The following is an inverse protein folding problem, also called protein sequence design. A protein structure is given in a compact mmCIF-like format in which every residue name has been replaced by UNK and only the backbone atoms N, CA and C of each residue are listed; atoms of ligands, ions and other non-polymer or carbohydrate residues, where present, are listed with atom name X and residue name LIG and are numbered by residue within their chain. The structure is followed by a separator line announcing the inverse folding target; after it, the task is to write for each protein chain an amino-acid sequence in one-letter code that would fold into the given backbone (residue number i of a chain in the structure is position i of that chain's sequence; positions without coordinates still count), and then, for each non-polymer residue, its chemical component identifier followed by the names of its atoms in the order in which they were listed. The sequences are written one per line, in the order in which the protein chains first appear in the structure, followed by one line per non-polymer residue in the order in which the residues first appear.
data_IF_414726586826
#
_entry.id   IF_414726586826
#
_cell.length_a   1.000
_cell.length_b   1.000
_cell.length_c   1.000
_cell.angle_alpha   90.00
_cell.angle_beta   90.00
_cell.angle_gamma   90.00
#
_symmetry.space_group_name_H-M   'P 1'
#
loop_
_entity.id
_entity.type
_entity.pdbx_description
1 polymer ?
#
# COMPACT_ATOMS: atom_id res chain seq x y z
N UNK A 1 -5.10 1.38 23.71
CA UNK A 1 -3.90 1.20 23.71
C UNK A 1 -3.58 1.92 22.60
N UNK A 2 -2.34 2.30 22.77
CA UNK A 2 -1.48 2.98 21.78
C UNK A 2 -1.23 2.00 20.25
N UNK A 3 -1.67 2.64 19.02
CA UNK A 3 -1.31 1.63 17.80
C UNK A 3 -0.18 1.17 18.00
N UNK A 4 0.95 1.89 18.15
CA UNK A 4 2.35 1.30 18.17
C UNK A 4 2.40 -0.24 19.06
N UNK A 5 2.00 -0.01 20.21
CA UNK A 5 1.42 -0.83 21.02
C UNK A 5 0.70 -2.44 20.64
N UNK A 6 0.31 -1.80 19.91
CA UNK A 6 -0.96 -2.98 19.66
C UNK A 6 -0.37 -4.00 18.43
N UNK A 7 0.38 -3.18 17.21
CA UNK A 7 0.92 -3.75 16.38
C UNK A 7 2.19 -4.60 17.24
N UNK A 8 3.01 -4.18 17.71
CA UNK A 8 4.02 -4.78 18.22
C UNK A 8 4.07 -5.79 19.26
N UNK A 9 1.92 -6.27 19.97
CA UNK A 9 1.95 -7.53 20.50
C UNK A 9 1.55 -8.52 19.36
N UNK A 10 1.00 -7.82 18.52
CA UNK A 10 0.49 -8.78 17.36
C UNK A 10 2.01 -9.72 16.88
N UNK A 11 2.49 -8.74 16.45
CA UNK A 11 3.67 -9.57 15.93
C UNK A 11 4.70 -9.77 16.31
N UNK A 12 4.62 -9.65 17.99
CA UNK A 12 4.97 -10.96 18.89
C UNK A 12 4.41 -12.31 18.82
N UNK A 13 3.06 -11.94 18.77
CA UNK A 13 2.09 -13.35 18.52
C UNK A 13 2.47 -13.99 17.01
N UNK A 14 3.28 -13.44 16.21
CA UNK A 14 3.83 -13.98 14.84
C UNK A 14 2.46 -13.83 13.60
N UNK A 15 1.44 -12.66 14.30
CA UNK A 15 0.88 -12.34 13.08
C UNK A 15 1.60 -11.12 11.73
N UNK A 16 1.29 -11.42 10.76
CA UNK A 16 1.39 -10.43 9.71
C UNK A 16 0.54 -9.60 10.16
N UNK A 17 1.42 -8.29 9.55
CA UNK A 17 0.50 -6.67 9.49
C UNK A 17 0.81 -5.95 8.13
N UNK A 18 -0.33 -5.67 7.91
CA UNK A 18 -0.55 -4.96 6.31
C UNK A 18 -1.21 -3.69 6.75
N UNK A 19 -0.43 -2.79 6.35
CA UNK A 19 -0.40 -1.13 6.48
C UNK A 19 -0.95 -0.74 5.16
N UNK A 20 -2.57 -0.10 5.59
CA UNK A 20 -3.14 0.56 4.15
C UNK A 20 -2.50 1.80 4.59
N UNK A 21 -2.19 2.51 3.38
CA UNK A 21 -1.84 4.03 3.36
C UNK A 21 -2.26 4.79 2.67
N UNK A 22 -2.50 6.19 3.16
CA UNK A 22 -3.33 7.13 2.21
C UNK A 22 -1.45 7.94 2.21
N UNK A 23 -1.70 8.52 0.47
CA UNK A 23 -0.14 8.57 0.57
C UNK A 23 0.25 9.69 0.83
N UNK A 24 -0.64 10.88 1.93
CA UNK A 24 -0.62 11.61 2.13
C UNK A 24 -0.06 11.28 4.40
N UNK A 25 0.17 9.86 4.10
CA UNK A 25 0.20 9.58 5.71
C UNK A 25 1.73 8.83 5.24
N UNK A 26 2.59 8.83 4.37
CA UNK A 26 3.63 8.18 3.94
C UNK A 26 4.90 7.38 4.97
N UNK A 27 5.23 9.03 5.61
CA UNK A 27 6.08 9.38 6.34
C UNK A 27 6.10 9.14 8.29
N UNK A 28 4.76 8.65 8.11
CA UNK A 28 4.21 8.18 9.27
C UNK A 28 4.15 6.69 9.55
N UNK A 29 3.24 5.79 8.35
CA UNK A 29 3.20 4.22 8.02
C UNK A 29 4.93 4.40 8.07
N UNK A 30 6.32 4.63 7.18
CA UNK A 30 7.35 3.77 7.46
C UNK A 30 7.79 4.35 8.79
N UNK A 31 7.94 4.78 9.22
CA UNK A 31 8.05 5.69 10.84
C UNK A 31 7.49 4.27 11.92
N UNK A 32 6.00 4.13 11.51
CA UNK A 32 5.42 2.52 12.07
C UNK A 32 6.36 1.29 11.84
N UNK A 33 6.59 0.89 10.54
CA UNK A 33 7.32 0.31 9.93
C UNK A 33 8.72 0.04 10.59
N UNK A 34 9.19 1.02 10.90
CA UNK A 34 10.50 1.45 11.05
C UNK A 34 10.99 0.89 12.60
N UNK A 35 9.71 1.50 13.30
CA UNK A 35 9.83 1.32 14.72
C UNK A 35 9.19 -0.45 15.24
N UNK A 36 8.37 -0.57 14.66
CA UNK A 36 7.88 -2.41 14.95
C UNK A 36 9.49 -3.42 14.22
N UNK A 37 9.94 -2.91 13.24
CA UNK A 37 11.66 -3.84 13.12
C UNK A 37 12.26 -3.18 14.13
N UNK A 38 12.56 -2.17 14.56
CA UNK A 38 13.75 -1.78 15.39
C UNK A 38 13.02 -2.61 17.04
N UNK A 39 11.71 -2.71 17.36
CA UNK A 39 11.22 -3.79 18.86
C UNK A 39 11.44 -5.14 18.49
N UNK A 40 11.17 -5.82 17.30
CA UNK A 40 11.07 -7.02 16.78
C UNK A 40 11.98 -7.53 15.63
N UNK A 41 13.07 -7.42 15.97
CA UNK A 41 14.09 -7.47 14.42
C UNK A 41 14.16 -9.00 14.58
N UNK A 42 13.70 -10.00 15.59
CA UNK A 42 13.97 -11.38 15.50
C UNK A 42 12.48 -12.36 15.06
N UNK A 43 11.47 -11.71 15.20
CA UNK A 43 10.18 -11.74 14.65
C UNK A 43 9.40 -11.14 13.32
N UNK A 44 10.37 -10.55 12.65
CA UNK A 44 9.90 -10.02 11.14
C UNK A 44 10.93 -11.10 10.33
N UNK A 45 10.56 -11.52 9.70
CA UNK A 45 10.55 -12.36 8.15
C UNK A 45 11.83 -11.15 7.08
N UNK A 46 10.79 -10.09 6.91
CA UNK A 46 10.75 -9.50 6.22
C UNK A 46 9.62 -7.97 6.01
N UNK A 47 9.92 -6.80 5.52
CA UNK A 47 9.32 -6.18 4.99
C UNK A 47 8.94 -5.70 3.42
N UNK A 48 7.51 -5.86 3.30
CA UNK A 48 7.30 -5.70 1.85
C UNK A 48 6.77 -4.13 1.62
N UNK A 49 7.18 -3.37 0.33
CA UNK A 49 6.98 -2.25 0.28
C UNK A 49 6.34 -2.21 -1.14
N UNK A 50 5.37 -1.36 -1.13
CA UNK A 50 4.87 -0.92 -2.64
C UNK A 50 5.20 0.31 -3.00
N UNK A 51 6.65 -0.84 -3.48
CA UNK A 51 7.42 0.15 -4.67
C UNK A 51 7.75 -1.13 -5.44
N UNK A 52 7.89 -0.21 -7.10
CA UNK A 52 8.61 -1.18 -8.52
C UNK A 52 10.15 -2.04 -7.89
N UNK A 53 9.40 -3.48 -8.50
CA UNK A 53 10.76 -4.15 -7.98
C UNK A 53 12.29 -3.25 -8.68
N UNK A 54 12.03 -2.69 -9.66
CA UNK A 54 13.32 -1.76 -10.03
C UNK A 54 13.42 -0.97 -8.91
N UNK A 55 13.11 -0.61 -8.37
CA UNK A 55 13.69 0.22 -7.09
C UNK A 55 14.60 -1.07 -6.00
N UNK A 56 14.45 -2.58 -6.43
CA UNK A 56 14.82 -3.04 -5.46
C UNK A 56 16.79 -2.95 -5.17
N UNK A 57 17.43 -2.65 -6.47
CA UNK A 57 18.93 -3.05 -6.47
C UNK A 57 19.25 -1.49 -5.70
N UNK A 58 18.16 -0.40 -5.71
CA UNK A 58 18.56 1.26 -4.87
C UNK A 58 18.08 0.80 -3.23
N UNK A 59 17.33 -0.19 -2.97
CA UNK A 59 16.95 -0.56 -1.79
C UNK A 59 18.12 -1.75 -0.98
N UNK A 60 18.95 -2.50 -1.78
CA UNK A 60 19.90 -3.24 -1.49
C UNK A 60 20.98 -1.93 -1.14
N UNK A 61 21.74 -1.42 -1.90
CA UNK A 61 22.23 0.10 -1.85
C UNK A 61 22.26 0.54 -0.86
N UNK A 62 21.06 0.97 0.00
CA UNK A 62 20.71 2.01 1.28
C UNK A 62 21.11 0.87 2.35
N UNK A 63 20.55 -0.56 2.37
CA UNK A 63 20.72 -1.45 3.44
C UNK A 63 22.61 -1.75 3.48
N UNK A 64 22.92 -2.15 2.30
CA UNK A 64 24.92 -1.93 2.33
C UNK A 64 25.40 -0.56 2.42
N UNK A 65 24.88 0.53 2.69
CA UNK A 65 25.65 1.81 3.03
C UNK A 65 26.03 2.90 2.00
N UNK A 66 25.63 2.24 0.95
CA UNK A 66 26.86 2.84 0.08
C UNK A 66 26.19 4.01 -1.19
N UNK A 67 24.85 4.18 -0.83
CA UNK A 67 23.87 4.79 -1.50
C UNK A 67 23.30 5.74 0.05
N UNK A 68 23.34 7.15 -0.65
CA UNK A 68 23.26 8.17 0.35
C UNK A 68 21.44 8.24 0.08
N UNK A 69 21.11 9.65 1.49
CA UNK A 69 19.68 9.51 0.96
C UNK A 69 19.19 10.63 0.19
N UNK A 70 20.32 11.60 -0.29
CA UNK A 70 19.78 12.49 -1.40
C UNK A 70 19.92 11.84 -2.91
N UNK A 71 20.43 10.72 -3.12
CA UNK A 71 20.99 9.95 -4.15
C UNK A 71 19.74 8.81 -4.29
N UNK A 72 19.61 8.12 -3.16
CA UNK A 72 18.08 7.43 -3.37
C UNK A 72 17.17 8.00 -3.40
N UNK A 73 16.51 9.22 -2.95
CA UNK A 73 15.42 9.80 -2.95
C UNK A 73 15.25 10.57 -4.14
N UNK A 74 16.13 11.10 -5.14
CA UNK A 74 16.54 11.43 -6.73
C UNK A 74 16.04 9.87 -7.48
N UNK A 75 16.88 8.61 -7.24
CA UNK A 75 16.57 7.46 -8.21
C UNK A 75 15.34 7.35 -7.70
N UNK A 76 14.37 7.28 -6.45
CA UNK A 76 12.75 6.88 -6.69
C UNK A 76 12.29 7.85 -7.14
N UNK A 77 12.68 9.52 -7.19
CA UNK A 77 11.91 10.04 -8.13
C UNK A 77 11.97 9.80 -9.52
N UNK A 78 13.18 9.60 -10.06
CA UNK A 78 13.34 9.28 -11.38
C UNK A 78 12.43 8.25 -11.51
N UNK A 79 12.68 7.04 -10.86
CA UNK A 79 12.14 5.75 -11.29
C UNK A 79 10.36 5.56 -11.44
N UNK A 80 10.03 6.57 -10.31
CA UNK A 80 8.59 7.00 -10.58
C UNK A 80 7.93 7.47 -12.21
N UNK A 81 8.94 8.51 -12.12
CA UNK A 81 8.58 8.94 -13.63
C UNK A 81 8.15 8.28 -15.00
N UNK A 82 9.74 7.19 -14.59
CA UNK A 82 9.75 6.19 -15.83
C UNK A 82 8.84 5.28 -15.65
N UNK A 83 8.43 5.15 -14.70
CA UNK A 83 7.05 4.21 -14.57
C UNK A 83 5.85 4.69 -15.33
N UNK A 84 5.59 6.09 -15.10
CA UNK A 84 4.42 7.01 -15.98
C UNK A 84 4.98 7.06 -16.81
N UNK A 85 5.65 7.07 -17.93
CA UNK A 85 5.81 6.88 -19.33
C UNK A 85 5.84 5.77 -19.83
N UNK A 86 6.21 4.49 -18.99
CA UNK A 86 5.99 2.85 -19.85
C UNK A 86 4.32 3.13 -19.55
N UNK A 87 3.71 3.09 -18.67
CA UNK A 87 2.34 2.67 -18.31
C UNK A 87 1.29 3.71 -19.21
N UNK A 88 2.02 4.57 -19.56
CA UNK A 88 1.41 6.13 -20.78
C UNK A 88 1.42 5.62 -21.88
N UNK A 89 2.72 4.92 -22.45
CA UNK A 89 2.59 3.99 -23.84
C UNK A 89 2.36 3.28 -23.94
N UNK A 90 1.89 1.74 -23.07
CA UNK A 90 1.24 1.12 -23.16
C UNK A 90 -0.55 1.60 -23.27
N UNK A 91 -0.54 2.08 -22.76
CA UNK A 91 -2.11 2.54 -22.63
C UNK A 91 -2.75 3.91 -24.58
N UNK A 92 -1.46 4.11 -24.96
CA UNK A 92 -1.61 4.96 -26.20
C UNK A 92 -1.18 4.22 -27.27
N UNK A 93 -0.73 3.23 -26.51
CA UNK A 93 -0.97 1.45 -27.69
C UNK A 93 -2.19 0.92 -27.81
N UNK A 94 -2.53 0.93 -26.79
CA UNK A 94 -4.13 0.31 -26.55
C UNK A 94 -5.26 1.46 -26.90
N UNK A 95 -4.86 2.52 -27.75
CA UNK A 95 -5.66 3.53 -28.31
C UNK A 95 -6.38 3.96 -26.95
N UNK A 96 -5.84 4.34 -25.86
CA UNK A 96 -6.66 4.73 -24.31
C UNK A 96 -6.54 6.43 -23.76
N UNK A 97 -5.11 6.51 -24.27
CA UNK A 97 -4.37 7.90 -24.42
C UNK A 97 -4.50 8.46 -26.18
N UNK A 98 -4.75 9.53 -26.32
CA UNK A 98 -4.66 10.60 -27.47
C UNK A 98 -3.39 10.24 -27.36
N UNK A 99 -2.55 10.79 -28.64
CA UNK A 99 -1.44 11.35 -29.03
C UNK A 99 -1.20 12.35 -28.29
N UNK A 100 -2.02 13.78 -28.41
CA UNK A 100 -1.96 15.04 -27.82
C UNK A 100 -1.25 14.52 -25.53
N UNK A 101 -2.58 13.26 -25.11
CA UNK A 101 -2.08 13.52 -23.61
C UNK A 101 -0.76 12.52 -23.88
N UNK A 102 -0.91 11.55 -24.26
CA UNK A 102 0.71 10.84 -24.41
C UNK A 102 1.88 11.88 -24.43
N UNK A 103 1.71 12.74 -25.74
CA UNK A 103 2.94 13.39 -25.52
C UNK A 103 3.24 14.83 -24.31
N UNK A 104 2.17 15.04 -23.80
CA UNK A 104 2.02 15.83 -22.56
C UNK A 104 2.52 15.50 -21.56
N UNK A 105 2.08 13.58 -21.04
CA UNK A 105 2.10 12.93 -19.73
C UNK A 105 4.17 12.99 -20.44
N UNK A 106 4.78 12.29 -21.30
CA UNK A 106 6.09 12.07 -22.09
C UNK A 106 6.88 13.45 -21.12
N UNK A 107 6.44 14.73 -21.69
CA UNK A 107 7.45 15.73 -22.19
C UNK A 107 7.13 16.47 -20.10
N UNK A 108 6.01 16.24 -19.20
CA UNK A 108 6.21 15.93 -18.10
C UNK A 108 7.42 15.88 -17.25
N UNK A 109 7.39 14.43 -17.76
CA UNK A 109 8.25 13.24 -16.92
C UNK A 109 9.88 13.53 -17.33
N UNK A 110 9.98 13.55 -18.81
CA UNK A 110 10.87 13.79 -18.70
C UNK A 110 11.92 14.88 -18.48
N UNK A 111 10.63 16.07 -18.43
CA UNK A 111 11.10 17.73 -17.85
C UNK A 111 11.67 17.29 -16.24
N UNK A 112 10.59 16.57 -15.53
CA UNK A 112 10.87 16.13 -14.16
C UNK A 112 11.99 15.57 -13.89
N UNK A 113 12.82 14.38 -14.94
CA UNK A 113 13.87 13.74 -14.43
C UNK A 113 14.76 14.69 -15.05
N UNK A 114 14.86 15.36 -16.15
CA UNK A 114 15.99 16.40 -16.10
C UNK A 114 16.32 17.34 -15.11
N UNK A 115 14.96 17.57 -14.37
CA UNK A 115 15.01 18.98 -13.31
C UNK A 115 15.79 17.81 -12.02
N UNK A 116 15.38 16.79 -11.81
CA UNK A 116 16.23 15.94 -10.69
C UNK A 116 17.66 15.87 -11.10
N UNK A 117 17.92 15.27 -12.20
CA UNK A 117 19.12 15.63 -12.75
C UNK A 117 19.85 16.60 -12.43
N UNK A 118 19.63 17.36 -13.62
CA UNK A 118 19.83 18.75 -13.11
C UNK A 118 20.57 19.31 -11.48
N UNK A 119 19.77 18.74 -10.66
CA UNK A 119 20.08 19.04 -8.95
C UNK A 119 19.34 20.28 -8.56
N UNK A 120 20.31 20.60 -7.66
CA UNK A 120 19.81 22.23 -7.07
C UNK A 120 19.73 23.35 -7.70
N UNK A 121 20.87 23.20 -9.03
CA UNK A 121 21.26 24.06 -9.39
C UNK A 121 19.91 24.44 -10.47
N UNK A 122 19.34 23.39 -10.90
CA UNK A 122 17.67 23.73 -11.86
C UNK A 122 16.95 24.36 -10.96
N UNK A 123 16.21 25.41 -11.89
CA UNK A 123 15.38 26.16 -11.21
C UNK A 123 14.19 24.95 -11.61
N UNK A 124 13.87 24.37 -12.30
CA UNK A 124 13.10 23.27 -11.85
C UNK A 124 12.80 21.73 -10.56
N UNK A 125 13.75 22.31 -10.06
CA UNK A 125 13.86 21.31 -9.09
C UNK A 125 14.62 22.12 -7.74
N UNK A 126 14.06 23.39 -7.24
CA UNK A 126 14.45 23.89 -6.44
C UNK A 126 14.45 22.85 -5.11
N UNK A 127 15.32 23.76 -4.36
CA UNK A 127 16.07 23.19 -2.97
C UNK A 127 14.97 23.06 -1.90
N UNK A 128 13.46 23.36 -2.03
CA UNK A 128 12.33 23.02 -1.39
C UNK A 128 11.39 21.97 -1.95
N UNK A 129 11.67 21.67 -3.48
CA UNK A 129 11.44 20.19 -4.33
C UNK A 129 12.09 18.91 -3.63
N UNK A 130 13.51 19.43 -3.40
CA UNK A 130 14.35 18.27 -3.42
C UNK A 130 13.88 18.05 -1.32
N UNK A 131 13.75 19.21 -0.62
CA UNK A 131 13.21 18.96 0.43
C UNK A 131 11.96 18.06 0.60
N UNK A 132 11.20 18.07 0.03
CA UNK A 132 9.70 17.35 0.22
C UNK A 132 10.44 15.64 -0.53
N UNK A 133 10.97 15.44 -1.57
CA UNK A 133 11.18 14.51 -2.20
C UNK A 133 12.01 13.50 -0.85
N UNK A 134 12.68 14.56 -0.57
CA UNK A 134 13.75 13.57 0.95
C UNK A 134 12.88 13.71 2.43
N UNK A 135 11.92 14.34 2.15
CA UNK A 135 11.24 13.91 3.63
C UNK A 135 9.83 12.94 3.33
N UNK A 136 9.63 12.85 2.26
CA UNK A 136 8.73 11.39 1.57
C UNK A 136 9.29 10.32 1.43
N UNK A 137 10.73 10.46 0.63
CA UNK A 137 11.14 9.00 0.42
C UNK A 137 12.62 8.71 1.46
N UNK A 138 12.71 9.34 2.37
CA UNK A 138 14.03 9.84 3.45
C UNK A 138 13.14 8.44 4.67
N UNK A 139 11.33 8.82 4.46
CA UNK A 139 11.16 7.55 5.57
C UNK A 139 11.52 6.37 4.89
N UNK A 140 11.41 5.96 3.59
CA UNK A 140 11.44 4.65 3.33
C UNK A 140 12.90 4.63 3.38
N UNK A 141 14.00 4.94 3.23
CA UNK A 141 15.17 5.39 3.39
C UNK A 141 15.64 5.01 4.75
N UNK A 142 15.21 5.34 5.66
CA UNK A 142 15.39 5.34 6.99
C UNK A 142 15.12 3.57 7.74
N UNK A 143 13.99 3.75 7.23
CA UNK A 143 13.42 2.08 7.15
C UNK A 143 14.33 1.22 6.91
N UNK A 144 14.61 1.10 5.48
CA UNK A 144 16.00 0.45 5.03
C UNK A 144 16.81 0.03 5.68
N UNK A 145 17.58 1.22 6.01
CA UNK A 145 18.39 1.34 7.40
C UNK A 145 18.61 0.54 8.67
N UNK A 146 17.44 1.00 9.42
CA UNK A 146 16.84 0.41 10.39
C UNK A 146 16.83 -1.07 10.05
N UNK A 147 16.04 -1.72 8.86
CA UNK A 147 15.70 -3.05 8.98
C UNK A 147 17.18 -3.86 8.41
N UNK A 148 18.50 -3.20 7.30
CA UNK A 148 19.51 -4.18 7.46
C UNK A 148 20.26 -3.99 8.70
N UNK A 149 20.14 -2.97 9.52
CA UNK A 149 20.76 -2.99 10.98
C UNK A 149 19.90 -4.11 11.72
N UNK A 150 18.92 -4.77 11.52
CA UNK A 150 18.25 -5.70 12.24
C UNK A 150 18.55 -6.90 11.44
N UNK A 151 19.12 -6.98 10.52
CA UNK A 151 18.93 -8.18 9.56
C UNK A 151 17.66 -8.62 9.10
N UNK A 152 16.39 -7.86 8.53
CA UNK A 152 15.26 -7.86 8.56
C UNK A 152 15.20 -7.16 6.90
N UNK A 153 15.18 -7.80 5.70
CA UNK A 153 15.12 -7.53 4.15
C UNK A 153 13.90 -6.83 4.08
N UNK A 154 14.03 -5.72 3.40
CA UNK A 154 13.25 -4.79 2.45
C UNK A 154 12.85 -5.22 1.43
N UNK A 155 11.24 -5.68 0.91
CA UNK A 155 11.14 -6.09 -0.35
C UNK A 155 10.45 -5.43 -1.71
N UNK A 156 10.74 -4.75 -2.63
CA UNK A 156 10.16 -3.81 -3.19
C UNK A 156 9.28 -5.27 -4.14
N UNK A 157 7.77 -4.67 -3.87
CA UNK A 157 7.02 -6.07 -4.08
C UNK A 157 6.12 -5.27 -5.45
N UNK A 158 5.51 -4.31 -6.06
CA UNK A 158 4.52 -3.87 -6.61
C UNK A 158 4.89 -4.09 -8.01
N UNK A 159 4.02 -5.02 -8.50
CA UNK A 159 4.59 -5.44 -10.12
C UNK A 159 4.03 -4.29 -10.82
N UNK A 160 2.78 -2.76 -10.16
CA UNK A 160 3.54 -2.08 -10.78
C UNK A 160 2.00 -1.91 -11.83
N UNK A 161 0.60 -1.84 -11.21
CA UNK A 161 -0.34 -1.62 -11.73
C UNK A 161 -1.25 0.29 -11.50
N UNK A 162 -0.10 0.31 -10.82
CA UNK A 162 -0.99 1.80 -10.36
C UNK A 162 0.20 2.97 -10.49
N UNK A 163 -0.01 3.22 -11.86
CA UNK A 163 0.94 4.53 -11.86
C UNK A 163 -0.08 5.64 -13.45
N UNK A 164 -1.04 6.00 -13.35
CA UNK A 164 -1.63 7.02 -13.88
C UNK A 164 -1.60 8.21 -12.72
N UNK A 165 -1.07 9.53 -13.39
CA UNK A 165 -1.43 10.70 -12.69
C UNK A 165 -2.86 11.02 -12.44
N UNK A 166 -3.36 11.57 -11.70
CA UNK A 166 -5.03 11.72 -11.08
C UNK A 166 -5.69 12.43 -12.54
N UNK A 167 -4.71 13.28 -13.64
CA UNK A 167 -5.01 14.41 -14.68
C UNK A 167 -5.39 13.11 -15.57
N UNK A 168 -5.33 11.85 -15.80
CA UNK A 168 -5.96 11.54 -16.91
C UNK A 168 -6.73 9.56 -16.17
N UNK A 169 -7.61 10.37 -14.67
CA UNK A 169 -8.58 9.45 -14.49
C UNK A 169 -9.69 9.44 -15.55
N UNK A 170 -10.08 10.22 -16.33
CA UNK A 170 -11.00 10.19 -17.17
C UNK A 170 -11.07 9.25 -18.32
N UNK A 171 -10.38 8.50 -18.51
CA UNK A 171 -9.95 7.66 -19.23
C UNK A 171 -10.10 5.84 -18.63
N UNK A 172 -9.94 6.00 -17.07
CA UNK A 172 -10.25 4.62 -16.60
C UNK A 172 -11.63 3.78 -16.39
N UNK A 173 -11.79 2.60 -16.75
CA UNK A 173 -12.84 1.75 -16.78
C UNK A 173 -13.00 1.30 -15.32
N UNK A 174 -14.02 0.49 -14.80
CA UNK A 174 -14.08 -0.06 -13.70
C UNK A 174 -13.05 -1.72 -13.69
N UNK A 175 -12.99 -2.11 -15.04
CA UNK A 175 -12.09 -3.08 -15.22
C UNK A 175 -10.85 -2.62 -14.66
N UNK A 176 -9.98 -1.55 -14.87
CA UNK A 176 -8.78 -1.30 -14.62
C UNK A 176 -8.62 -0.71 -13.21
N UNK A 177 -9.50 -0.48 -12.52
CA UNK A 177 -9.72 -0.02 -10.80
C UNK A 177 -9.39 -1.19 -10.21
N UNK A 178 -10.19 -2.32 -10.59
CA UNK A 178 -9.95 -3.83 -10.07
C UNK A 178 -8.97 -4.59 -10.79
N UNK A 179 -8.34 -4.62 -11.41
CA UNK A 179 -6.85 -4.75 -11.86
C UNK A 179 -6.16 -3.98 -11.29
N UNK A 180 -6.22 -2.92 -10.72
CA UNK A 180 -4.92 -2.43 -10.05
C UNK A 180 -4.66 -2.50 -8.60
N UNK A 181 -6.52 -2.19 -7.77
CA UNK A 181 -6.30 -2.86 -6.62
C UNK A 181 -6.21 -5.02 -6.32
N UNK A 182 -5.34 -5.89 -7.84
CA UNK A 182 -5.20 -6.65 -7.62
C UNK A 182 -3.40 -7.23 -7.28
N UNK A 183 -3.46 -7.27 -6.03
CA UNK A 183 -2.13 -7.86 -4.92
C UNK A 183 -1.89 -9.43 -5.36
N UNK A 184 -2.49 -9.83 -6.36
CA UNK A 184 -2.67 -11.43 -6.56
C UNK A 184 -0.56 -11.81 -7.22
N UNK A 185 -0.57 -10.75 -8.23
CA UNK A 185 0.50 -10.78 -8.54
C UNK A 185 2.21 -10.57 -7.99
N UNK A 186 1.87 -9.68 -6.94
CA UNK A 186 2.84 -9.37 -6.01
C UNK A 186 2.92 -10.16 -4.54
N UNK A 187 1.82 -10.42 -4.10
CA UNK A 187 2.00 -11.45 -3.01
C UNK A 187 2.73 -13.18 -3.70
N UNK A 188 2.66 -13.42 -4.75
CA UNK A 188 3.59 -14.33 -5.33
C UNK A 188 4.58 -14.24 -5.96
N UNK A 189 5.58 -13.13 -5.90
CA UNK A 189 6.05 -12.55 -5.68
C UNK A 189 7.09 -12.49 -4.66
N UNK A 190 5.95 -12.12 -3.73
CA UNK A 190 6.38 -12.06 -1.59
C UNK A 190 6.89 -13.56 -1.67
N UNK A 191 5.89 -14.10 -2.27
CA UNK A 191 6.13 -15.63 -1.54
C UNK A 191 7.24 -16.71 -2.16
N UNK A 192 8.14 -16.25 -3.41
CA UNK A 192 8.90 -16.30 -3.76
C UNK A 192 10.35 -16.36 -3.10
N UNK A 193 10.39 -14.73 -2.01
CA UNK A 193 11.54 -14.67 -1.40
C UNK A 193 11.04 -14.41 0.37
N UNK A 194 9.52 -15.02 1.15
CA UNK A 194 9.63 -15.49 1.85
C UNK A 194 9.08 -16.68 2.06
N UNK A 195 9.50 -17.44 3.51
CA UNK A 195 8.52 -18.72 3.73
C UNK A 195 7.48 -18.51 4.54
N UNK A 196 6.14 -18.91 3.95
CA UNK A 196 4.93 -18.39 4.58
C UNK A 196 4.69 -19.63 5.35
N UNK A 197 5.19 -20.50 5.62
CA UNK A 197 5.43 -21.40 6.99
C UNK A 197 6.07 -20.86 8.06
N UNK A 198 6.71 -19.78 8.16
CA UNK A 198 7.71 -19.41 8.88
C UNK A 198 6.70 -18.76 9.95
N UNK A 199 7.06 -18.89 11.49
CA UNK A 199 5.99 -18.53 12.38
C UNK A 199 6.89 -16.69 12.46
N UNK A 200 7.86 -16.08 11.53
CA UNK A 200 7.77 -15.06 11.80
C UNK A 200 6.75 -14.60 10.94
N UNK A 201 6.63 -12.66 11.79
CA UNK A 201 5.91 -12.03 10.79
C UNK A 201 6.44 -11.53 9.68
N UNK A 202 5.71 -11.42 8.44
CA UNK A 202 5.96 -10.51 7.36
C UNK A 202 4.73 -8.83 7.63
N UNK A 203 5.92 -8.05 7.63
CA UNK A 203 5.46 -6.21 7.49
C UNK A 203 4.89 -6.09 6.13
N UNK A 204 3.74 -5.60 5.52
CA UNK A 204 3.51 -5.22 4.30
C UNK A 204 2.81 -3.47 4.45
N UNK A 205 3.31 -3.06 3.05
CA UNK A 205 2.70 -1.51 3.17
C UNK A 205 2.24 -1.50 1.74
N UNK A 206 0.76 -1.08 1.43
CA UNK A 206 0.21 -0.60 0.04
C UNK A 206 -0.64 0.38 0.26
N UNK A 207 -1.09 0.79 -0.53
CA UNK A 207 -1.98 1.99 -0.65
C UNK A 207 -3.19 1.40 -0.14
N UNK A 208 -4.39 2.66 0.52
CA UNK A 208 -5.60 2.08 0.94
C UNK A 208 -6.56 1.32 0.11
N UNK A 209 -6.37 1.56 -1.07
CA UNK A 209 -7.29 1.01 -1.86
C UNK A 209 -6.61 -0.85 -2.59
N UNK A 210 -5.44 -1.25 -1.86
CA UNK A 210 -5.19 -2.10 -2.05
C UNK A 210 -5.75 -3.54 -1.37
N UNK A 211 -6.11 -2.26 0.11
CA UNK A 211 -7.00 -3.48 1.21
C UNK A 211 -8.17 -3.80 1.47
N UNK A 212 -8.43 -4.61 2.61
CA UNK A 212 -9.56 -5.17 2.59
C UNK A 212 -10.22 -5.24 1.30
N UNK A 213 -12.11 -6.24 1.40
CA UNK A 213 -12.88 -5.84 0.61
C UNK A 213 -13.09 -4.54 0.18
N UNK A 214 -12.50 -3.69 0.26
CA UNK A 214 -13.29 -2.14 -0.47
C UNK A 214 -14.09 -2.42 -1.81
N UNK A 215 -15.62 -2.21 -1.42
CA UNK A 215 -16.16 -1.96 -2.50
C UNK A 215 -16.34 -0.44 -2.45
N UNK A 216 -16.77 0.02 -3.48
CA UNK A 216 -17.54 1.16 -4.04
C UNK A 216 -18.45 1.40 -3.91
N UNK A 217 -18.86 2.04 -3.16
CA UNK A 217 -20.36 2.66 -2.75
C UNK A 217 -21.24 3.10 -4.36
N UNK A 218 -20.35 4.01 -5.04
CA UNK A 218 -20.79 4.59 -6.02
C UNK A 218 -21.15 3.28 -7.43
N UNK A 219 -20.37 2.63 -7.27
CA UNK A 219 -20.27 1.01 -8.11
C UNK A 219 -20.44 -0.20 -7.70
N UNK A 220 -20.74 -0.70 -7.01
CA UNK A 220 -20.89 -1.82 -6.59
C UNK A 220 -19.71 -2.85 -7.08
N UNK A 221 -19.97 -2.65 -8.65
CA UNK A 221 -19.54 -4.23 -9.08
C UNK A 221 -17.95 -3.60 -9.24
N UNK A 222 -17.00 -2.22 -8.57
CA UNK A 222 -15.71 -2.21 -8.31
C UNK A 222 -15.49 -2.82 -6.90
N UNK A 223 -14.67 -3.95 -7.02
CA UNK A 223 -14.27 -3.99 -5.41
C UNK A 223 -12.88 -5.17 -5.59
N UNK A 224 -12.51 -4.82 -4.68
CA UNK A 224 -10.43 -5.56 -4.31
C UNK A 224 -11.21 -6.86 -4.25
N UNK A 225 -12.07 -7.51 -3.59
CA UNK A 225 -12.72 -8.67 -2.63
C UNK A 225 -11.84 -9.52 -2.85
N UNK A 226 -11.22 -10.20 -1.61
CA UNK A 226 -10.30 -11.55 -2.49
C UNK A 226 -9.08 -11.28 -3.03
N UNK A 227 -8.84 -9.96 -2.97
CA UNK A 227 -7.17 -9.73 -3.92
C UNK A 227 -6.18 -8.90 -3.65
N UNK A 228 -6.45 -8.46 -2.53
CA UNK A 228 -5.75 -7.57 -1.56
C UNK A 228 -4.56 -8.58 -0.97
N UNK A 229 -3.58 -8.06 -0.78
CA UNK A 229 -2.18 -9.02 0.09
C UNK A 229 -2.52 -9.50 1.22
N UNK A 230 -3.48 -8.77 2.15
CA UNK A 230 -4.37 -9.32 3.00
C UNK A 230 -4.94 -10.44 2.84
N UNK A 231 -5.98 -10.93 1.81
CA UNK A 231 -6.35 -11.91 1.48
C UNK A 231 -5.22 -13.24 0.85
N UNK A 232 -4.78 -12.47 -0.06
CA UNK A 232 -3.71 -13.43 -0.35
C UNK A 232 -2.78 -14.37 0.91
N UNK A 233 -2.36 -13.13 2.36
CA UNK A 233 -1.87 -13.80 2.71
C UNK A 233 -2.33 -14.95 3.58
N UNK A 234 -3.73 -14.59 4.01
CA UNK A 234 -4.44 -15.34 4.62
C UNK A 234 -5.02 -16.59 4.23
N UNK A 235 -5.36 -16.49 3.02
CA UNK A 235 -5.45 -17.85 1.72
C UNK A 235 -4.32 -18.99 2.14
N UNK A 236 -2.61 -18.39 1.86
CA UNK A 236 -1.79 -19.46 2.49
C UNK A 236 -1.57 -19.43 4.18
N UNK A 237 -2.87 -19.57 5.09
CA UNK A 237 -2.73 -19.83 5.83
C UNK A 237 -2.00 -18.83 7.22
N UNK A 238 -1.96 -17.45 6.85
CA UNK A 238 -1.39 -16.51 7.66
C UNK A 238 -2.19 -16.04 8.30
N UNK A 239 -2.41 -15.45 9.71
CA UNK A 239 -3.01 -14.72 10.36
C UNK A 239 -2.42 -13.46 10.60
N UNK A 240 -3.29 -12.38 9.41
CA UNK A 240 -2.94 -10.83 8.81
C UNK A 240 -3.91 -10.14 10.38
N UNK A 241 -3.16 -9.21 10.33
CA UNK A 241 -3.80 -7.39 11.24
C UNK A 241 -3.84 -6.54 10.35
N UNK A 242 -4.96 -6.08 9.95
CA UNK A 242 -4.88 -4.77 9.02
C UNK A 242 -4.85 -3.65 9.58
N UNK A 243 -3.68 -2.75 9.18
CA UNK A 243 -3.65 -1.07 10.05
C UNK A 243 -3.76 -0.49 8.77
N UNK A 244 -5.20 0.49 8.77
CA UNK A 244 -5.29 1.63 7.87
C UNK A 244 -4.71 2.62 9.13
N UNK A 245 -4.04 3.71 8.10
CA UNK A 245 -3.65 4.63 8.45
C UNK A 245 -4.14 5.78 7.29
N UNK A 246 -4.89 5.98 7.23
CA UNK A 246 -5.64 7.30 6.53
C UNK A 246 -6.35 7.72 7.15
N UNK A 247 -6.70 8.99 7.05
CA UNK A 247 -7.80 9.81 7.42
C UNK A 247 -9.06 9.60 7.63
N UNK A 248 -10.13 9.39 8.00
CA UNK A 248 -11.31 8.67 7.22
C UNK A 248 -12.36 10.17 7.09
N UNK A 249 -11.86 10.38 5.48
CA UNK A 249 -12.43 11.08 4.43
C UNK A 249 -13.39 10.24 4.24
N UNK A 250 -14.65 10.69 4.50
CA UNK A 250 -16.24 9.50 3.82
C UNK A 250 -15.77 9.70 2.38
N UNK A 251 -14.55 9.09 1.57
CA UNK A 251 -14.09 9.30 0.21
C UNK A 251 -15.34 9.67 -1.01
N UNK A 252 -16.32 8.71 -0.36
CA UNK A 252 -17.72 8.30 -1.36
C UNK A 252 -18.48 9.41 -1.14
N UNK A 253 -18.46 10.21 0.11
CA UNK A 253 -19.97 11.23 0.49
C UNK A 253 -19.74 12.42 -0.33
N UNK A 254 -18.61 12.84 -0.60
CA UNK A 254 -18.49 14.67 -1.05
C UNK A 254 -18.10 15.58 -0.27
N UNK A 255 -18.14 15.28 1.20
CA UNK A 255 -18.13 16.61 2.23
C UNK A 255 -16.91 16.41 3.12
N UNK A 256 -15.80 17.09 2.55
CA UNK A 256 -14.60 17.07 3.64
C UNK A 256 -15.04 17.60 4.66
N UNK A 257 -15.17 17.26 5.59
CA UNK A 257 -15.17 17.51 7.24
C UNK A 257 -13.92 17.50 8.35
N UNK A 258 -13.59 18.74 8.23
CA UNK A 258 -11.97 18.78 8.93
C UNK A 258 -11.15 17.23 9.62
N UNK A 259 -10.12 17.78 9.26
CA UNK A 259 -8.78 17.30 9.20
C UNK A 259 -8.67 16.59 10.95
N UNK A 260 -8.38 15.08 10.81
CA UNK A 260 -7.64 14.58 12.03
C UNK A 260 -6.45 13.62 11.66
N UNK A 261 -5.45 14.23 11.93
CA UNK A 261 -4.23 13.68 11.51
C UNK A 261 -4.42 12.12 13.33
N UNK A 262 -3.81 10.95 12.90
CA UNK A 262 -3.54 9.95 13.92
C UNK A 262 -5.13 9.20 13.67
N UNK A 263 -5.99 8.96 13.02
CA UNK A 263 -6.46 7.11 12.78
C UNK A 263 -5.87 6.51 12.16
N UNK A 264 -6.22 5.68 12.92
CA UNK A 264 -5.50 3.93 13.16
C UNK A 264 -6.63 2.88 12.84
N UNK A 265 -7.21 2.22 11.81
CA UNK A 265 -7.98 1.36 12.16
C UNK A 265 -7.71 0.17 12.31
N UNK A 266 -7.93 -0.49 12.97
CA UNK A 266 -7.33 -1.61 13.40
C UNK A 266 -8.16 -3.44 12.60
N UNK A 267 -8.53 -4.15 11.66
CA UNK A 267 -9.31 -5.64 11.86
C UNK A 267 -7.72 -6.44 11.93
N UNK A 268 -8.83 -7.04 13.40
CA UNK A 268 -8.33 -8.71 13.65
C UNK A 268 -9.08 -9.61 13.42
N UNK A 269 -9.31 -10.49 12.92
CA UNK A 269 -10.44 -11.46 12.77
C UNK A 269 -11.23 -11.66 14.05
N UNK A 270 -10.61 -11.27 15.12
CA UNK A 270 -11.49 -11.45 16.11
C UNK A 270 -12.24 -9.81 16.29
N UNK A 271 -12.64 -8.93 15.61
CA UNK A 271 -13.33 -8.43 15.55
C UNK A 271 -13.67 -6.74 16.47
N UNK A 272 -11.45 -6.75 15.93
CA UNK A 272 -11.64 -5.16 17.10
C UNK A 272 -11.13 -4.07 15.91
N UNK A 273 -11.57 -3.15 16.49
CA UNK A 273 -11.61 -1.58 15.62
C UNK A 273 -10.88 -0.78 16.85
N UNK A 274 -9.38 -0.29 16.92
CA UNK A 274 -8.87 0.40 17.34
C UNK A 274 -9.19 1.65 16.46
N UNK A 275 -9.78 2.92 17.69
CA UNK A 275 -9.91 4.59 17.00
C UNK A 275 -9.64 5.35 18.14
N UNK A 276 -8.26 6.37 17.42
CA UNK A 276 -7.57 7.03 18.43
C UNK A 276 -7.57 6.51 19.89
N UNK A 277 -6.70 5.32 20.16
CA UNK A 277 -6.43 4.96 21.06
C UNK A 277 -7.32 4.35 21.76
N UNK A 278 -8.76 4.25 21.52
CA UNK A 278 -9.81 3.39 22.18
C UNK A 278 -10.14 2.32 21.50
N UNK A 279 -10.48 0.79 22.30
CA UNK A 279 -11.35 -0.05 21.93
C UNK A 279 -12.40 0.21 21.63
N UNK A 280 -12.84 0.08 20.47
CA UNK A 280 -14.12 -0.10 19.86
C UNK A 280 -14.28 -1.56 19.92
N UNK A 281 -14.90 -2.30 20.61
CA UNK A 281 -15.94 -3.50 20.10
C UNK A 281 -17.06 -3.20 19.14
N UNK A 282 -16.72 -3.93 18.03
CA UNK A 282 -18.18 -3.75 17.18
C UNK A 282 -18.90 -4.66 17.88
N UNK A 283 -20.22 -3.54 18.13
CA UNK A 283 -21.53 -5.07 18.44
C UNK A 283 -21.78 -5.67 17.46
N UNK A 284 -22.03 -7.12 17.20
CA UNK A 284 -22.05 -8.20 16.01
C UNK A 284 -23.02 -7.56 15.12
N UNK A 285 -22.34 -6.63 13.93
CA UNK A 285 -23.63 -6.47 12.95
C UNK A 285 -23.86 -7.72 12.06
N UNK A 286 -24.58 -8.62 12.16
CA UNK A 286 -25.39 -9.17 11.69
C UNK A 286 -24.68 -10.02 10.53
N UNK A 287 -23.76 -11.13 10.62
CA UNK A 287 -24.52 -12.63 9.56
C UNK A 287 -25.34 -12.89 9.02
N UNK A 288 -26.29 -12.15 9.18
CA UNK A 288 -27.98 -12.53 9.33
C UNK A 288 -28.42 -12.01 7.63
N UNK A 289 -27.22 -11.09 6.67
CA UNK A 289 -27.56 -10.65 5.14
C UNK A 289 -26.68 -11.66 4.23
N UNK A 290 -26.17 -12.16 4.72
CA UNK A 290 -25.68 -13.30 3.40
C UNK A 290 -27.01 -14.28 3.25
N UNK A 291 -27.57 -13.67 2.14
CA UNK A 291 -28.58 -14.86 1.61
C UNK A 291 -28.36 -15.84 1.19
N UNK A 292 -27.92 -16.51 1.91
CA UNK A 292 -28.33 -18.47 1.71
C UNK A 292 -30.10 -18.36 1.85
N UNK A 293 -30.93 -18.63 0.97
CA UNK A 293 -32.25 -18.84 0.51
C UNK A 293 -31.77 -20.32 1.86
N UNK A 294 -33.12 -20.74 2.90
CA UNK A 294 -32.92 -21.81 3.04
C UNK A 294 -34.06 -22.51 2.31
N UNK A 295 -33.43 -23.79 1.78
CA UNK A 295 -34.40 -25.01 1.17
C UNK A 295 -35.50 -25.84 2.39
N UNK A 296 -36.47 -24.96 2.42
CA UNK A 296 -37.27 -25.45 3.26
C UNK A 296 -37.48 -27.32 3.24
N UNK A 297 -37.38 -28.11 4.33
CA UNK A 297 -37.85 -29.45 3.90
C UNK A 297 -39.16 -29.29 4.71
N UNK A 298 -39.97 -30.23 4.08
CA UNK A 298 -41.24 -30.83 4.26
C UNK A 298 -42.42 -30.50 3.65
N UNK A 299 -43.14 -31.29 3.53
CA UNK A 299 -44.39 -31.73 4.17
C UNK A 299 -45.56 -31.60 3.86
N UNK A 300 -46.21 -32.42 3.15
CA UNK A 300 -47.65 -33.11 2.63
C UNK A 300 -48.75 -32.02 3.80
N UNK A 301 -49.69 -31.66 2.95
CA UNK A 301 -51.53 -31.88 3.18
C UNK A 301 -52.27 -32.09 4.51
N UNK A 302 -52.74 -31.21 5.19
CA UNK A 302 -55.03 -31.61 4.34
C UNK A 302 -55.15 -30.44 4.59
N UNK A 303 -56.36 -30.44 3.69
CA UNK A 303 -57.16 -30.34 3.61
C UNK A 303 -58.56 -30.52 2.02
#
# INVERSE_FOLDING_TARGET
MEPQAYINREVAAGKDIVFGEHHDSFESTMGMLEETVRQNPGRIQAVSVEFSPRLQPYIDQVASGTLSVEDFTRLCRISNEQEYMEIGGALHAQGRLSDDQYDRLVRFSENTIQAVLGGTNNADYPPQRQAIDVSTYGALYSLVRTAAEKGVPVIASDLGREALPLNVLDTMTVADLIDRMDDTSDGNLLAGRVDLNSPQSILVHRGAFHLWDLTSERDPSVSNAGKGMDDYLEAHGRHVVVIGNYESTDVLSGEVDSLRKDHVSVRDPSDVTIINGQLVEQPDQDIAERGIAPVSPGGLAPK
#
